data_IF_900080509205
#
_entry.id   IF_900080509205
#
_cell.length_a   1.000
_cell.length_b   1.000
_cell.length_c   1.000
_cell.angle_alpha   90.00
_cell.angle_beta   90.00
_cell.angle_gamma   90.00
#
_symmetry.space_group_name_H-M   'P 1'
#
loop_
_entity.id
_entity.type
_entity.pdbx_description
1 polymer ?
#
# COMPACT_ATOMS: atom_id res chain seq x y z
N UNK A 1 -5.62 -27.68 25.49
CA UNK A 1 -5.34 -26.07 25.20
C UNK A 1 -5.94 -25.25 24.16
N UNK A 2 -6.43 -24.88 23.53
CA UNK A 2 -6.82 -24.59 22.61
C UNK A 2 -6.88 -22.85 22.94
N UNK A 3 -6.59 -21.85 22.61
CA UNK A 3 -6.62 -20.37 23.30
C UNK A 3 -7.30 -19.99 22.37
N UNK A 4 -8.42 -19.51 23.34
CA UNK A 4 -10.11 -18.74 23.11
C UNK A 4 -9.92 -17.72 21.91
N UNK A 5 -8.72 -17.56 21.60
CA UNK A 5 -8.67 -16.02 20.06
C UNK A 5 -8.41 -16.34 18.86
N UNK A 6 -9.31 -16.77 17.88
CA UNK A 6 -9.80 -16.84 16.90
C UNK A 6 -8.82 -15.54 16.32
N UNK A 7 -8.79 -16.27 14.95
CA UNK A 7 -7.62 -14.99 13.83
C UNK A 7 -7.97 -13.57 14.00
N UNK A 8 -9.36 -13.78 14.20
CA UNK A 8 -9.66 -12.26 13.71
C UNK A 8 -9.49 -10.83 14.98
N UNK A 9 -9.32 -11.14 16.35
CA UNK A 9 -8.75 -9.74 17.11
C UNK A 9 -7.39 -9.80 16.56
N UNK A 10 -6.37 -10.73 16.07
CA UNK A 10 -5.06 -10.62 15.59
C UNK A 10 -5.14 -9.62 14.21
N UNK A 11 -6.13 -10.23 13.10
CA UNK A 11 -6.36 -9.21 11.84
C UNK A 11 -6.51 -8.06 12.30
N UNK A 12 -7.65 -7.88 13.40
CA UNK A 12 -8.49 -6.33 13.68
C UNK A 12 -6.83 -5.86 14.42
N UNK A 13 -6.21 -6.17 15.70
CA UNK A 13 -5.01 -5.19 15.96
C UNK A 13 -4.05 -5.04 15.20
N UNK A 14 -4.17 -5.77 14.16
CA UNK A 14 -2.80 -5.45 13.30
C UNK A 14 -2.77 -4.83 12.11
N UNK A 15 -4.18 -4.65 11.52
CA UNK A 15 -4.91 -3.83 10.87
C UNK A 15 -5.05 -2.41 11.36
N UNK A 16 -5.46 -2.36 12.86
CA UNK A 16 -5.51 -1.05 13.40
C UNK A 16 -4.24 -0.51 14.01
N UNK A 17 -3.23 -0.98 14.56
CA UNK A 17 -1.81 -1.12 14.27
C UNK A 17 -1.06 -0.24 13.05
N UNK A 18 -1.21 -0.81 12.25
CA UNK A 18 -0.80 -0.45 10.29
C UNK A 18 -1.50 1.34 10.27
N UNK A 19 -3.15 1.11 10.64
CA UNK A 19 -3.59 2.06 10.50
C UNK A 19 -3.25 3.65 11.48
N UNK A 20 -2.92 3.25 12.25
CA UNK A 20 -2.37 4.04 13.53
C UNK A 20 -0.65 4.43 12.80
N UNK A 21 -0.16 3.72 12.83
CA UNK A 21 1.41 3.52 12.08
C UNK A 21 1.05 4.74 10.88
N UNK A 22 0.38 4.28 9.67
CA UNK A 22 -0.15 5.72 8.53
C UNK A 22 -0.48 6.64 8.89
N UNK A 23 -1.56 6.86 9.63
CA UNK A 23 -2.33 8.14 9.98
C UNK A 23 -0.85 8.88 11.23
N UNK A 24 -0.34 8.41 11.67
CA UNK A 24 1.01 9.34 12.64
C UNK A 24 2.12 9.42 11.17
N UNK A 25 2.29 8.44 10.72
CA UNK A 25 3.26 9.10 9.18
C UNK A 25 2.54 9.89 8.31
N UNK A 26 1.14 10.77 8.20
CA UNK A 26 0.64 11.69 7.38
C UNK A 26 0.64 13.16 8.38
N UNK A 27 0.70 13.03 9.61
CA UNK A 27 0.94 14.09 10.04
C UNK A 27 2.43 14.19 10.47
N UNK A 28 3.65 13.73 9.90
CA UNK A 28 4.96 14.20 10.33
C UNK A 28 4.91 15.60 9.40
N UNK A 29 5.56 16.48 9.89
CA UNK A 29 6.29 17.76 9.22
C UNK A 29 7.57 17.95 9.20
N UNK A 30 8.08 19.30 8.82
CA UNK A 30 9.52 18.84 8.06
C UNK A 30 10.05 19.26 9.90
N UNK A 31 9.62 19.87 10.74
CA UNK A 31 10.44 19.75 12.48
C UNK A 31 10.31 18.45 12.78
N UNK A 32 9.74 17.69 12.61
CA UNK A 32 9.82 16.15 13.50
C UNK A 32 10.94 15.71 13.85
N UNK A 33 11.30 15.74 14.81
CA UNK A 33 12.50 14.89 15.23
C UNK A 33 12.61 13.00 14.53
N UNK A 34 13.72 12.90 13.96
CA UNK A 34 13.63 11.86 13.37
C UNK A 34 13.21 10.30 14.15
N UNK A 35 13.19 10.14 15.36
CA UNK A 35 12.71 9.07 16.21
C UNK A 35 11.42 9.40 16.68
N UNK A 36 10.67 10.20 16.66
CA UNK A 36 9.28 10.28 17.13
C UNK A 36 8.53 10.89 16.07
N UNK A 37 9.04 11.34 14.74
CA UNK A 37 8.38 11.42 13.34
C UNK A 37 8.42 10.19 12.63
N UNK A 38 9.82 9.56 12.39
CA UNK A 38 10.21 8.81 11.30
C UNK A 38 10.24 7.27 12.16
N UNK A 39 11.05 7.20 12.65
CA UNK A 39 11.36 5.55 13.45
C UNK A 39 10.13 4.72 14.48
N UNK A 40 9.48 5.87 14.91
CA UNK A 40 8.31 5.01 15.56
C UNK A 40 7.19 5.01 14.97
N UNK A 41 6.72 5.50 14.14
CA UNK A 41 5.66 5.19 12.71
C UNK A 41 6.09 3.93 12.22
N UNK A 42 7.71 3.86 12.06
CA UNK A 42 7.87 2.83 10.89
C UNK A 42 7.74 1.55 11.92
N UNK A 43 8.08 1.52 13.13
CA UNK A 43 8.25 0.38 13.93
C UNK A 43 6.21 -0.16 14.22
N UNK A 44 5.67 0.87 14.28
CA UNK A 44 4.76 0.66 14.88
C UNK A 44 3.71 -0.16 13.30
N UNK A 45 3.85 0.60 11.87
CA UNK A 45 3.67 0.19 10.59
C UNK A 45 4.13 -1.68 10.63
N UNK A 46 5.29 -1.62 10.78
CA UNK A 46 6.34 -2.81 10.43
C UNK A 46 5.24 -4.13 11.66
N UNK A 47 5.10 -3.39 12.78
CA UNK A 47 4.89 -4.19 13.88
C UNK A 47 3.29 -4.74 13.59
N UNK A 48 2.35 -3.92 12.61
CA UNK A 48 0.91 -4.43 12.72
C UNK A 48 1.28 -4.88 11.11
N UNK A 49 2.10 -4.98 10.26
CA UNK A 49 2.43 -5.49 8.90
C UNK A 49 2.65 -7.10 9.30
N UNK A 50 3.57 -7.13 9.89
CA UNK A 50 4.08 -8.08 10.66
C UNK A 50 2.77 -9.29 11.28
N UNK A 51 2.32 -8.88 12.31
CA UNK A 51 0.68 -9.66 12.61
C UNK A 51 0.14 -9.90 11.84
N UNK A 52 -0.26 -8.67 10.56
CA UNK A 52 -0.97 -9.56 9.64
C UNK A 52 -0.94 -10.14 8.88
N UNK A 53 0.21 -10.29 8.69
CA UNK A 53 1.43 -11.53 7.36
C UNK A 53 1.41 -12.64 8.21
N UNK A 54 1.70 -12.41 8.85
CA UNK A 54 1.93 -14.08 9.93
C UNK A 54 0.05 -14.37 10.33
N UNK A 55 -1.04 -13.73 10.56
CA UNK A 55 -2.47 -14.12 10.34
C UNK A 55 -3.27 -14.31 9.38
N UNK A 56 -3.15 -13.62 8.02
CA UNK A 56 -3.24 -13.83 6.60
C UNK A 56 -2.43 -15.38 6.43
N UNK A 57 -1.33 -15.22 6.31
CA UNK A 57 -0.65 -16.82 6.31
C UNK A 57 -1.17 -17.88 6.62
N UNK A 58 -1.06 -18.03 8.05
CA UNK A 58 -2.01 -19.08 8.79
C UNK A 58 -3.17 -19.00 8.30
N UNK A 59 -4.39 -18.51 8.39
CA UNK A 59 -5.51 -18.32 7.71
C UNK A 59 -6.02 -18.77 6.70
N UNK A 60 -4.99 -18.69 5.21
CA UNK A 60 -5.20 -18.70 4.08
C UNK A 60 -4.62 -20.32 3.86
N UNK A 61 -3.88 -21.14 5.09
CA UNK A 61 -3.27 -22.45 5.01
C UNK A 61 -4.23 -23.41 5.94
N UNK A 62 -4.97 -22.48 6.85
CA UNK A 62 -6.31 -23.21 7.58
C UNK A 62 -7.08 -23.34 7.35
N UNK A 63 -7.96 -24.70 6.74
CA UNK A 63 -8.81 -25.09 6.03
C UNK A 63 -8.47 -26.13 4.73
N UNK A 64 -7.22 -26.08 4.58
CA UNK A 64 -6.94 -26.51 3.41
C UNK A 64 -6.22 -28.24 3.49
N UNK A 65 -6.65 -29.04 2.85
CA UNK A 65 -6.04 -30.49 2.99
C UNK A 65 -4.64 -30.68 3.03
N UNK A 66 -4.02 -31.59 4.09
CA UNK A 66 -2.43 -31.40 3.79
C UNK A 66 -1.83 -31.80 2.66
N UNK A 67 -2.69 -32.45 1.52
CA UNK A 67 -2.36 -32.57 0.00
C UNK A 67 -2.51 -31.34 -1.08
N UNK A 68 -3.45 -30.61 -0.42
CA UNK A 68 -2.82 -29.06 -1.31
C UNK A 68 -2.73 -27.84 -0.31
N UNK A 69 -1.71 -28.14 0.42
CA UNK A 69 -1.05 -27.50 1.16
C UNK A 69 0.20 -26.70 0.26
N UNK A 70 0.56 -27.38 -0.34
CA UNK A 70 1.79 -26.85 -1.61
C UNK A 70 0.60 -26.34 -2.87
N UNK A 71 -0.06 -25.95 -3.17
CA UNK A 71 -0.48 -25.71 -4.16
C UNK A 71 -1.51 -24.14 -3.66
N UNK A 72 -2.13 -24.07 -2.44
CA UNK A 72 -2.40 -23.32 -1.84
C UNK A 72 -1.21 -22.13 -1.22
N UNK A 73 0.00 -22.49 -0.44
CA UNK A 73 1.09 -22.10 -0.84
C UNK A 73 1.86 -21.26 -2.01
N UNK A 74 1.43 -22.50 -3.07
CA UNK A 74 2.06 -21.50 -4.18
C UNK A 74 0.76 -20.42 -5.05
N UNK A 75 -0.37 -20.39 -4.62
CA UNK A 75 -1.17 -19.57 -4.86
C UNK A 75 -1.19 -18.50 -4.46
N UNK A 76 -0.57 -18.48 -2.87
CA UNK A 76 -0.68 -17.11 -2.19
C UNK A 76 0.93 -16.28 -2.65
N UNK A 77 1.66 -16.91 -3.29
CA UNK A 77 3.37 -16.31 -3.53
C UNK A 77 3.17 -15.87 -4.77
N UNK A 78 1.94 -16.57 -5.56
CA UNK A 78 1.54 -15.83 -7.26
C UNK A 78 0.73 -14.98 -7.68
N UNK A 79 0.29 -14.54 -6.09
CA UNK A 79 -1.46 -13.54 -5.92
C UNK A 79 -0.19 -12.26 -5.14
N UNK A 80 0.74 -12.59 -4.19
CA UNK A 80 1.21 -11.87 -3.65
C UNK A 80 2.03 -11.56 -4.91
N UNK A 81 2.92 -11.42 -5.54
CA UNK A 81 3.82 -11.31 -6.61
C UNK A 81 2.87 -10.38 -8.05
N UNK A 82 1.59 -10.62 -8.58
CA UNK A 82 0.71 -10.29 -9.08
C UNK A 82 0.75 -9.20 -8.39
N UNK A 83 0.05 -8.65 -7.47
CA UNK A 83 -0.44 -7.83 -6.45
C UNK A 83 0.71 -6.51 -6.22
N UNK A 84 2.11 -6.94 -6.09
CA UNK A 84 3.37 -6.38 -5.77
C UNK A 84 3.77 -5.98 -7.12
N UNK A 85 3.34 -6.31 -8.51
CA UNK A 85 3.74 -6.09 -9.78
C UNK A 85 2.73 -4.75 -10.42
N UNK A 86 1.40 -5.79 -9.81
CA UNK A 86 0.38 -3.92 -10.36
C UNK A 86 0.52 -2.89 -9.54
N UNK A 87 0.79 -3.03 -8.34
CA UNK A 87 0.85 -1.93 -7.69
C UNK A 87 2.45 -0.94 -8.09
N UNK A 88 3.30 -1.72 -7.92
CA UNK A 88 4.38 -0.64 -8.66
C UNK A 88 4.11 -0.17 -9.82
N UNK A 89 3.57 -0.87 -10.93
CA UNK A 89 3.17 -0.60 -12.24
C UNK A 89 2.25 0.80 -12.06
N UNK A 90 1.30 0.48 -11.33
CA UNK A 90 0.34 2.11 -11.30
C UNK A 90 1.50 3.29 -10.79
N UNK A 91 2.09 2.83 -9.61
CA UNK A 91 2.86 4.08 -8.99
C UNK A 91 4.14 4.34 -9.95
N UNK A 92 4.49 3.59 -10.74
CA UNK A 92 5.39 4.24 -11.82
C UNK A 92 5.02 4.80 -13.01
N UNK A 93 3.67 4.33 -13.37
CA UNK A 93 2.86 5.16 -14.28
C UNK A 93 2.64 6.60 -14.18
N UNK A 94 2.18 6.60 -12.54
CA UNK A 94 1.57 7.35 -12.28
C UNK A 94 3.02 8.77 -11.80
N UNK A 95 3.55 8.34 -11.55
CA UNK A 95 4.94 9.26 -11.14
C UNK A 95 5.45 9.61 -12.44
N UNK A 96 5.40 8.58 -13.92
CA UNK A 96 5.91 8.92 -14.86
C UNK A 96 5.45 10.06 -15.73
N UNK A 97 3.72 10.08 -15.29
CA UNK A 97 2.73 10.94 -16.27
C UNK A 97 2.84 12.01 -15.56
N UNK A 98 3.04 12.39 -14.53
CA UNK A 98 2.61 13.74 -13.49
C UNK A 98 4.47 14.47 -13.75
N UNK A 99 5.13 13.82 -13.52
CA UNK A 99 6.87 13.88 -13.81
C UNK A 99 6.75 14.88 -15.91
N UNK A 100 6.15 14.16 -16.53
CA UNK A 100 5.93 14.59 -17.81
C UNK A 100 5.22 15.83 -17.81
N UNK A 101 3.89 15.53 -17.24
CA UNK A 101 3.18 17.11 -17.38
C UNK A 101 3.77 18.23 -16.67
N UNK A 102 4.94 17.78 -15.33
CA UNK A 102 5.19 19.01 -15.05
C UNK A 102 6.31 19.43 -15.98
N UNK A 103 7.38 18.56 -16.66
CA UNK A 103 8.53 18.79 -17.43
C UNK A 103 7.79 19.83 -19.15
N UNK A 104 6.71 19.40 -18.79
CA UNK A 104 5.98 20.34 -20.01
C UNK A 104 5.93 21.66 -19.93
N UNK A 105 5.52 21.94 -18.31
CA UNK A 105 4.91 23.54 -17.94
C UNK A 105 6.27 23.88 -17.81
N UNK A 106 7.44 23.33 -17.56
CA UNK A 106 8.52 24.12 -17.53
C UNK A 106 9.19 24.13 -18.60
N UNK A 107 9.43 23.79 -19.31
CA UNK A 107 10.53 23.35 -21.04
C UNK A 107 9.98 25.21 -20.82
N UNK A 108 8.75 25.93 -21.76
CA UNK A 108 8.94 27.03 -21.67
C UNK A 108 9.12 28.19 -21.24
N UNK A 109 9.00 27.76 -19.80
CA UNK A 109 9.50 28.73 -18.31
C UNK A 109 11.17 28.95 -18.85
N UNK A 110 11.90 27.70 -18.81
CA UNK A 110 13.26 27.53 -19.07
C UNK A 110 13.68 28.21 -20.37
N UNK A 111 12.93 28.28 -21.40
CA UNK A 111 13.65 28.62 -22.82
C UNK A 111 13.65 29.94 -23.08
N UNK A 112 12.57 30.82 -21.93
CA UNK A 112 12.02 32.38 -21.66
C UNK A 112 13.61 32.91 -20.86
N UNK A 113 13.40 32.00 -19.65
CA UNK A 113 14.20 32.83 -18.70
C UNK A 113 15.93 31.83 -18.11
N UNK A 114 15.89 31.00 -18.64
CA UNK A 114 17.30 30.45 -18.43
C UNK A 114 18.43 30.84 -19.28
N UNK A 115 19.49 30.47 -18.88
CA UNK A 115 20.50 31.87 -18.75
C UNK A 115 20.97 30.86 -20.21
N UNK A 116 21.98 31.58 -21.04
CA UNK A 116 22.17 31.15 -22.33
C UNK A 116 23.31 29.45 -21.63
N UNK A 117 23.98 29.35 -20.82
CA UNK A 117 24.72 27.88 -20.73
C UNK A 117 24.19 27.21 -19.82
N UNK A 118 22.98 27.21 -19.28
CA UNK A 118 21.90 25.98 -19.12
C UNK A 118 21.49 25.89 -20.39
N UNK A 119 21.45 26.83 -21.34
CA UNK A 119 20.33 26.44 -22.63
C UNK A 119 21.03 25.46 -23.77
N UNK A 120 22.51 25.67 -23.36
CA UNK A 120 23.43 24.56 -24.03
C UNK A 120 23.26 23.73 -23.29
N UNK A 121 23.41 23.58 -22.15
CA UNK A 121 23.70 22.27 -21.78
C UNK A 121 22.60 21.32 -21.89
N UNK A 122 21.22 21.97 -22.01
CA UNK A 122 20.22 21.15 -22.61
C UNK A 122 19.84 20.31 -23.95
N UNK A 123 20.98 21.71 -24.95
CA UNK A 123 20.98 20.95 -25.90
C UNK A 123 21.85 19.94 -26.24
N UNK A 124 22.99 19.63 -24.95
CA UNK A 124 24.13 18.43 -25.11
C UNK A 124 23.05 17.30 -24.87
N UNK A 125 22.38 17.46 -23.48
CA UNK A 125 21.57 16.65 -22.37
C UNK A 125 20.55 16.19 -22.55
N UNK A 126 19.91 16.70 -23.07
CA UNK A 126 18.44 16.61 -23.58
C UNK A 126 17.82 16.83 -21.96
N UNK A 127 18.25 17.12 -21.11
CA UNK A 127 17.57 16.87 -19.42
C UNK A 127 17.69 18.16 -18.72
N UNK A 128 16.59 18.76 -18.19
CA UNK A 128 16.53 20.30 -17.50
C UNK A 128 17.78 20.52 -16.53
N UNK A 129 18.18 21.47 -16.45
CA UNK A 129 19.22 21.51 -15.72
C UNK A 129 18.56 21.94 -14.34
N UNK A 130 18.83 21.82 -12.97
CA UNK A 130 18.61 22.74 -11.61
C UNK A 130 18.47 23.68 -11.65
N UNK A 131 17.44 24.63 -11.48
CA UNK A 131 16.15 24.18 -10.02
C UNK A 131 14.94 23.74 -11.53
N UNK A 132 14.72 23.82 -12.64
CA UNK A 132 13.44 23.08 -13.08
C UNK A 132 13.50 21.55 -12.83
N UNK A 133 14.28 20.92 -12.57
CA UNK A 133 14.59 19.32 -12.77
C UNK A 133 13.91 19.24 -11.28
N UNK A 134 14.06 19.66 -10.46
CA UNK A 134 13.61 19.39 -8.87
C UNK A 134 12.32 18.95 -9.03
N UNK A 135 11.83 20.47 -9.35
CA UNK A 135 10.35 20.86 -9.66
C UNK A 135 9.96 19.56 -10.18
N UNK A 136 9.86 19.31 -11.35
CA UNK A 136 9.36 18.23 -11.99
C UNK A 136 9.56 16.90 -10.66
N UNK A 137 10.54 16.39 -10.47
CA UNK A 137 11.00 15.36 -9.72
C UNK A 137 9.45 15.30 -8.06
N UNK A 138 9.73 16.29 -7.37
CA UNK A 138 9.28 16.93 -6.66
C UNK A 138 7.47 16.49 -6.77
N UNK A 139 6.73 17.06 -7.86
CA UNK A 139 5.91 16.79 -8.44
C UNK A 139 5.41 15.68 -8.99
N UNK A 140 6.28 14.43 -9.31
CA UNK A 140 6.17 13.09 -9.73
C UNK A 140 5.90 12.63 -8.41
N UNK A 141 6.89 12.88 -7.17
CA UNK A 141 6.84 12.11 -6.05
C UNK A 141 5.46 12.07 -5.85
N UNK A 142 5.38 13.63 -5.30
CA UNK A 142 3.84 13.69 -4.49
C UNK A 142 2.59 13.47 -5.25
N UNK A 143 2.77 13.48 -6.57
CA UNK A 143 1.28 13.20 -7.50
C UNK A 143 1.29 11.21 -7.23
N UNK A 144 2.55 10.66 -7.40
CA UNK A 144 2.58 9.31 -6.67
C UNK A 144 2.14 9.36 -5.48
N UNK A 145 1.82 10.08 -4.06
CA UNK A 145 1.43 9.67 -3.50
C UNK A 145 -0.23 9.54 -2.83
N UNK A 146 -0.82 10.21 -4.03
CA UNK A 146 -2.59 10.06 -4.08
C UNK A 146 -2.92 8.56 -4.39
N UNK A 147 -2.42 8.08 -5.20
CA UNK A 147 -2.95 6.91 -6.04
C UNK A 147 -2.31 5.79 -4.73
N UNK A 148 -1.27 5.88 -3.74
CA UNK A 148 -0.52 5.25 -2.98
C UNK A 148 -1.32 4.92 -1.77
N UNK A 149 -1.70 6.27 -1.27
CA UNK A 149 -2.84 6.40 -0.40
C UNK A 149 -4.40 5.66 -0.87
N UNK A 150 -4.59 6.04 -2.13
CA UNK A 150 -5.87 5.34 -2.84
C UNK A 150 -5.91 3.52 -2.63
N UNK A 151 -4.66 3.15 -3.08
CA UNK A 151 -4.38 1.49 -2.91
C UNK A 151 -4.31 1.11 -1.08
N UNK A 152 -3.88 2.03 -0.53
CA UNK A 152 -4.40 1.42 1.07
C UNK A 152 -5.17 1.79 1.45
N UNK A 153 -6.10 2.34 1.11
CA UNK A 153 -7.88 2.53 1.85
C UNK A 153 -8.21 1.14 0.90
N UNK A 154 -8.13 1.11 -0.42
CA UNK A 154 -8.76 0.33 -0.96
C UNK A 154 -8.45 -1.09 -0.27
N UNK A 155 -6.79 -1.73 0.13
CA UNK A 155 -6.35 -2.52 0.57
C UNK A 155 -7.46 -2.77 2.38
N UNK A 156 -7.21 -1.79 2.69
CA UNK A 156 -8.21 -1.49 4.28
C UNK A 156 -9.65 -1.81 4.01
N UNK A 157 -10.22 -1.46 2.86
CA UNK A 157 -11.35 -1.60 2.49
C UNK A 157 -11.96 -3.11 2.13
N UNK A 158 -10.82 -4.15 1.52
CA UNK A 158 -10.79 -5.41 1.21
C UNK A 158 -10.57 -5.97 2.15
N UNK A 159 -9.70 -5.68 3.04
CA UNK A 159 -9.53 -6.40 4.29
C UNK A 159 -11.01 -6.53 4.75
N UNK A 160 -11.52 -5.18 5.28
CA UNK A 160 -12.24 -4.85 6.18
C UNK A 160 -13.73 -6.05 5.54
N UNK A 161 -14.33 -5.73 4.29
CA UNK A 161 -14.89 -6.26 3.61
C UNK A 161 -14.48 -8.24 3.83
N UNK A 162 -13.81 -8.47 3.51
CA UNK A 162 -13.28 -10.34 4.07
C UNK A 162 -13.76 -10.59 5.58
N UNK A 163 -13.09 -9.71 6.00
CA UNK A 163 -13.49 -10.06 7.69
C UNK A 163 -15.24 -10.00 8.24
N UNK A 164 -15.91 -9.14 7.27
CA UNK A 164 -17.45 -8.81 7.46
C UNK A 164 -18.23 -10.06 6.43
N UNK A 165 -17.86 -10.64 5.32
CA UNK A 165 -18.03 -11.42 4.87
C UNK A 165 -18.45 -12.84 5.63
N UNK A 166 -17.24 -13.09 6.30
CA UNK A 166 -16.36 -14.41 7.39
C UNK A 166 -18.01 -13.99 8.38
N UNK A 167 -18.34 -13.30 8.83
CA UNK A 167 -19.24 -13.06 10.06
C UNK A 167 -20.82 -13.57 9.37
N UNK A 168 -21.23 -13.00 8.58
CA UNK A 168 -22.60 -13.30 7.52
C UNK A 168 -23.02 -14.78 7.24
N UNK A 169 -21.33 -15.04 6.50
CA UNK A 169 -21.68 -16.65 6.03
C UNK A 169 -21.89 -17.51 6.67
N UNK A 170 -21.29 -17.06 7.98
CA UNK A 170 -21.57 -18.56 9.50
C UNK A 170 -23.06 -18.17 9.87
N UNK A 171 -23.68 -17.36 9.97
CA UNK A 171 -25.07 -16.97 10.35
C UNK A 171 -26.02 -17.10 9.34
N UNK A 172 -25.83 -17.27 8.17
CA UNK A 172 -26.45 -17.81 7.00
C UNK A 172 -26.37 -19.56 6.65
N UNK A 173 -25.73 -20.07 7.22
CA UNK A 173 -25.40 -21.47 7.70
C UNK A 173 -25.98 -21.69 8.86
N UNK A 174 -26.06 -21.62 9.82
CA UNK A 174 -26.65 -21.50 11.18
C UNK A 174 -27.99 -21.08 11.96
N UNK A 175 -28.74 -20.79 10.50
CA UNK A 175 -30.22 -19.91 10.44
C UNK A 175 -31.09 -20.74 9.58
N UNK A 176 -30.42 -22.20 9.03
CA UNK A 176 -32.37 -22.85 8.53
C UNK A 176 -31.44 -24.20 7.81
N UNK A 177 -31.36 -25.38 9.13
CA UNK A 177 -31.59 -26.96 8.67
C UNK A 177 -31.78 -27.64 9.68
N UNK A 178 -32.87 -27.75 10.81
CA UNK A 178 -32.96 -28.89 11.80
C UNK A 178 -33.41 -27.65 12.76
N UNK A 179 -34.19 -29.02 13.85
CA UNK A 179 -34.64 -30.53 13.54
C UNK A 179 -35.91 -30.24 13.66
N UNK A 180 -36.64 -31.49 13.38
CA UNK A 180 -37.88 -32.12 14.52
C UNK A 180 -39.16 -32.33 13.70
N UNK A 181 -38.91 -33.81 13.44
CA UNK A 181 -40.77 -34.72 13.92
C UNK A 181 -41.72 -34.03 13.04
N UNK A 182 -42.20 -35.34 12.50
CA UNK A 182 -43.46 -35.61 12.02
C UNK A 182 -43.60 -36.71 11.01
#
# INVERSE_FOLDING_TARGET
FLPVFGPKPFLIAGSTLAAVGLGWQALISADSSYVGGVLGPMLIFGFGMGLNFVTLTLTAVSGVAQHEAGAASGLLNAMQQVGGSIGLAILTTVFGTASKDEAEKQVPDFLTNGSPEQKAEFAQTHQLPAPWSHDVLAQGISAAFIPAAAMAVLALATAWLVIRVRKSDLEALSGSAGPGMG
#
